data_IF_055065941008
#
_entry.id   IF_055065941008
#
_cell.length_a   1.000
_cell.length_b   1.000
_cell.length_c   1.000
_cell.angle_alpha   90.00
_cell.angle_beta   90.00
_cell.angle_gamma   90.00
#
_symmetry.space_group_name_H-M   'P 1'
#
loop_
_entity.id
_entity.type
_entity.pdbx_description
1 polymer ?
2 non-polymer ?
3 non-polymer ?
4 water ?
#
# COMPACT_ATOMS: atom_id res chain seq x y z
N UNK A 2 -26.64 5.64 3.17
CA UNK A 2 -27.42 6.91 3.22
C UNK A 2 -26.48 8.12 3.10
N UNK A 3 -25.68 8.36 4.14
CA UNK A 3 -24.81 9.50 4.13
C UNK A 3 -23.58 9.14 3.30
N UNK A 4 -22.86 10.17 2.94
CA UNK A 4 -21.61 9.96 2.24
C UNK A 4 -20.60 9.26 3.15
N UNK A 5 -20.64 9.56 4.44
CA UNK A 5 -19.70 8.91 5.39
C UNK A 5 -20.01 7.41 5.45
N UNK A 6 -21.29 7.05 5.53
CA UNK A 6 -21.72 5.67 5.56
C UNK A 6 -21.28 4.94 4.31
N UNK A 7 -21.52 5.57 3.16
CA UNK A 7 -21.02 5.03 1.91
C UNK A 7 -19.50 4.88 1.80
N UNK A 8 -18.75 5.87 2.32
CA UNK A 8 -17.29 5.82 2.33
C UNK A 8 -16.79 4.59 3.07
N UNK A 9 -17.41 4.35 4.24
CA UNK A 9 -17.01 3.17 5.06
C UNK A 9 -17.32 1.89 4.28
N UNK A 10 -18.50 1.85 3.68
CA UNK A 10 -18.90 0.69 2.92
C UNK A 10 -17.95 0.38 1.78
N UNK A 11 -17.58 1.40 1.03
CA UNK A 11 -16.62 1.25 -0.07
C UNK A 11 -15.28 0.78 0.46
N UNK A 12 -14.76 1.41 1.50
CA UNK A 12 -13.41 1.02 1.99
C UNK A 12 -13.41 -0.40 2.56
N UNK A 13 -14.48 -0.80 3.22
CA UNK A 13 -14.58 -2.18 3.73
C UNK A 13 -14.55 -3.16 2.54
N UNK A 14 -15.23 -2.81 1.48
CA UNK A 14 -15.30 -3.68 0.28
C UNK A 14 -13.95 -3.70 -0.43
N UNK A 15 -13.29 -2.55 -0.54
CA UNK A 15 -11.92 -2.53 -1.10
C UNK A 15 -10.96 -3.41 -0.32
N UNK A 16 -11.06 -3.42 1.01
CA UNK A 16 -10.20 -4.24 1.83
C UNK A 16 -10.49 -5.69 1.58
N UNK A 17 -11.77 -6.05 1.56
CA UNK A 17 -12.18 -7.43 1.30
C UNK A 17 -11.68 -7.86 -0.09
N UNK A 18 -11.88 -7.00 -1.09
CA UNK A 18 -11.43 -7.31 -2.46
C UNK A 18 -9.91 -7.55 -2.52
N UNK A 19 -9.13 -6.70 -1.88
CA UNK A 19 -7.67 -6.88 -1.90
C UNK A 19 -7.27 -8.21 -1.29
N UNK A 20 -7.92 -8.59 -0.19
CA UNK A 20 -7.58 -9.81 0.50
C UNK A 20 -7.88 -11.01 -0.38
N UNK A 21 -8.98 -10.93 -1.11
CA UNK A 21 -9.41 -12.02 -1.98
C UNK A 21 -8.86 -11.92 -3.41
N UNK A 22 -8.09 -10.88 -3.73
CA UNK A 22 -7.57 -10.70 -5.08
C UNK A 22 -8.65 -10.46 -6.13
N UNK A 23 -9.72 -9.76 -5.75
CA UNK A 23 -10.87 -9.46 -6.65
C UNK A 23 -10.87 -8.02 -7.14
N UNK A 24 -11.20 -7.82 -8.41
CA UNK A 24 -11.27 -6.47 -9.00
C UNK A 24 -10.02 -5.66 -8.76
N UNK A 25 -8.89 -6.37 -8.70
CA UNK A 25 -7.59 -5.73 -8.45
C UNK A 25 -6.83 -5.53 -9.73
N UNK A 26 -6.62 -4.27 -10.12
CA UNK A 26 -5.83 -3.95 -11.29
C UNK A 26 -4.33 -3.91 -11.09
N UNK A 27 -3.87 -3.99 -9.82
CA UNK A 27 -2.42 -4.04 -9.53
C UNK A 27 -2.05 -5.44 -9.03
N UNK A 28 -1.03 -5.99 -9.64
CA UNK A 28 -0.39 -7.23 -9.17
C UNK A 28 1.06 -6.86 -8.85
N UNK A 29 1.45 -7.06 -7.59
CA UNK A 29 2.77 -6.69 -7.12
C UNK A 29 3.49 -7.97 -6.67
N UNK A 30 4.54 -8.30 -7.40
CA UNK A 30 5.34 -9.50 -7.14
C UNK A 30 6.53 -9.07 -6.29
N UNK A 31 6.49 -9.37 -4.99
CA UNK A 31 7.59 -9.05 -4.09
C UNK A 31 8.34 -10.34 -3.78
N UNK A 32 9.38 -10.60 -4.58
CA UNK A 32 10.18 -11.79 -4.42
C UNK A 32 9.35 -13.06 -4.41
N UNK A 33 8.47 -13.23 -5.39
CA UNK A 33 7.65 -14.46 -5.47
C UNK A 33 6.42 -14.45 -4.55
N UNK A 34 6.37 -13.48 -3.67
CA UNK A 34 5.16 -13.27 -2.86
C UNK A 34 4.25 -12.25 -3.57
N UNK A 35 3.01 -12.65 -3.89
CA UNK A 35 2.14 -11.87 -4.78
C UNK A 35 1.05 -11.19 -3.99
N UNK A 36 1.00 -9.86 -4.13
CA UNK A 36 0.04 -9.02 -3.52
C UNK A 36 -0.87 -8.47 -4.62
N UNK A 37 -2.15 -8.51 -4.37
CA UNK A 37 -3.11 -7.90 -5.29
C UNK A 37 -3.56 -6.61 -4.65
N UNK A 38 -3.76 -5.59 -5.45
CA UNK A 38 -4.22 -4.31 -4.94
C UNK A 38 -4.89 -3.48 -6.03
N UNK A 39 -5.35 -2.29 -5.65
CA UNK A 39 -6.01 -1.36 -6.54
C UNK A 39 -5.10 -0.15 -6.81
N UNK A 40 -4.80 0.10 -8.07
CA UNK A 40 -3.92 1.28 -8.40
C UNK A 40 -4.46 2.57 -7.88
N UNK A 41 -5.78 2.69 -7.89
CA UNK A 41 -6.45 3.87 -7.36
C UNK A 41 -6.03 4.16 -5.93
N UNK A 42 -5.95 3.11 -5.13
CA UNK A 42 -5.61 3.20 -3.71
C UNK A 42 -4.10 3.35 -3.55
N UNK A 43 -3.33 2.57 -4.32
CA UNK A 43 -1.83 2.74 -4.28
C UNK A 43 -1.42 4.19 -4.58
N UNK A 44 -2.06 4.79 -5.60
CA UNK A 44 -1.74 6.14 -6.09
C UNK A 44 -2.21 7.20 -5.12
N UNK A 45 -3.18 6.87 -4.31
CA UNK A 45 -3.56 7.77 -3.26
C UNK A 45 -2.40 8.09 -2.31
N UNK A 46 -1.63 7.07 -1.95
CA UNK A 46 -0.69 7.20 -0.84
C UNK A 46 0.76 7.27 -1.25
N UNK A 47 1.06 6.72 -2.42
CA UNK A 47 2.44 6.53 -2.88
C UNK A 47 2.73 7.28 -4.15
N UNK A 48 3.71 8.18 -4.11
CA UNK A 48 4.13 8.84 -5.34
C UNK A 48 4.85 7.86 -6.31
N UNK A 49 5.48 6.82 -5.76
CA UNK A 49 6.14 5.82 -6.57
C UNK A 49 5.10 5.12 -7.45
N UNK A 50 3.98 4.74 -6.87
CA UNK A 50 2.97 4.02 -7.66
C UNK A 50 2.23 4.95 -8.62
N UNK A 51 2.03 6.21 -8.21
CA UNK A 51 1.49 7.23 -9.14
C UNK A 51 2.33 7.27 -10.38
N UNK A 52 3.65 7.31 -10.21
CA UNK A 52 4.59 7.42 -11.35
C UNK A 52 4.62 6.17 -12.21
N UNK A 53 4.50 5.02 -11.56
CA UNK A 53 4.66 3.76 -12.25
C UNK A 53 3.42 3.47 -13.10
N UNK A 54 2.27 3.99 -12.67
CA UNK A 54 1.00 3.76 -13.38
C UNK A 54 1.10 4.21 -14.83
N UNK A 55 1.64 5.41 -15.03
CA UNK A 55 1.76 5.99 -16.37
C UNK A 55 0.40 6.12 -17.06
N UNK A 56 0.26 5.46 -18.21
CA UNK A 56 -0.99 5.49 -19.00
C UNK A 56 -1.94 4.37 -18.58
N UNK A 57 -1.50 3.52 -17.65
CA UNK A 57 -2.25 2.32 -17.25
C UNK A 57 -1.91 1.07 -18.06
N UNK A 58 -1.16 1.25 -19.15
CA UNK A 58 -0.89 0.23 -20.17
C UNK A 58 -0.06 -0.92 -19.62
N UNK A 59 0.77 -0.57 -18.64
CA UNK A 59 1.34 -1.48 -17.64
C UNK A 59 1.80 -2.92 -17.82
N UNK A 60 1.20 -3.79 -17.01
CA UNK A 60 1.80 -5.08 -16.62
C UNK A 60 1.88 -5.20 -15.09
N UNK A 61 2.34 -6.35 -14.59
CA UNK A 61 2.54 -6.53 -13.15
C UNK A 61 3.78 -5.74 -12.73
N UNK A 62 3.92 -5.49 -11.43
CA UNK A 62 5.09 -4.81 -10.86
C UNK A 62 5.91 -5.83 -10.07
N UNK A 63 7.17 -5.99 -10.44
CA UNK A 63 8.08 -6.84 -9.70
C UNK A 63 8.85 -5.90 -8.79
N UNK A 64 8.75 -6.11 -7.48
CA UNK A 64 9.46 -5.26 -6.50
C UNK A 64 10.62 -6.05 -5.87
N UNK A 65 11.65 -5.33 -5.36
CA UNK A 65 12.79 -6.03 -4.76
C UNK A 65 12.34 -6.99 -3.66
N UNK A 66 12.88 -8.20 -3.66
CA UNK A 66 12.49 -9.21 -2.68
C UNK A 66 12.55 -8.69 -1.24
N UNK A 67 13.47 -7.77 -0.97
CA UNK A 67 13.67 -7.21 0.38
C UNK A 67 12.43 -6.63 1.03
N UNK A 68 11.45 -6.22 0.22
CA UNK A 68 10.20 -5.62 0.72
C UNK A 68 9.26 -6.67 1.32
N UNK A 69 9.48 -7.96 1.08
CA UNK A 69 8.45 -8.95 1.42
C UNK A 69 8.04 -8.86 2.89
N UNK A 70 9.00 -8.60 3.76
CA UNK A 70 8.74 -8.58 5.21
C UNK A 70 7.65 -7.58 5.62
N UNK A 71 7.73 -6.37 5.07
CA UNK A 71 7.04 -5.18 5.56
C UNK A 71 6.16 -4.51 4.49
N UNK A 72 6.29 -4.89 3.22
CA UNK A 72 5.34 -4.41 2.20
C UNK A 72 3.87 -4.59 2.62
N UNK A 73 3.52 -5.71 3.21
CA UNK A 73 2.15 -5.89 3.66
C UNK A 73 1.71 -4.85 4.68
N UNK A 74 2.64 -4.41 5.54
CA UNK A 74 2.32 -3.35 6.52
C UNK A 74 2.00 -2.08 5.80
N UNK A 75 2.75 -1.80 4.74
CA UNK A 75 2.53 -0.55 4.02
C UNK A 75 1.19 -0.61 3.33
N UNK A 76 0.87 -1.75 2.71
CA UNK A 76 -0.44 -1.91 2.05
C UNK A 76 -1.57 -1.76 3.03
N UNK A 77 -1.39 -2.32 4.22
CA UNK A 77 -2.35 -2.16 5.27
C UNK A 77 -2.60 -0.69 5.57
N UNK A 78 -1.52 0.09 5.60
CA UNK A 78 -1.63 1.52 5.83
C UNK A 78 -2.46 2.19 4.72
N UNK A 79 -2.17 1.82 3.46
CA UNK A 79 -2.90 2.39 2.34
C UNK A 79 -4.42 2.10 2.44
N UNK A 80 -4.75 0.92 2.93
CA UNK A 80 -6.13 0.44 2.96
C UNK A 80 -6.88 0.80 4.22
N UNK A 81 -6.18 1.20 5.28
CA UNK A 81 -6.81 1.45 6.59
C UNK A 81 -6.46 2.75 7.27
N UNK A 82 -5.35 3.38 6.85
CA UNK A 82 -4.91 4.58 7.51
C UNK A 82 -4.02 4.36 8.73
N UNK A 83 -3.79 3.10 9.11
CA UNK A 83 -2.99 2.78 10.27
C UNK A 83 -1.66 2.15 9.85
N UNK A 84 -0.56 2.67 10.37
CA UNK A 84 0.76 2.12 10.12
C UNK A 84 1.26 1.42 11.38
N UNK A 85 1.39 0.09 11.29
CA UNK A 85 1.68 -0.78 12.43
C UNK A 85 3.18 -0.80 12.78
N UNK A 86 3.67 0.31 13.32
CA UNK A 86 5.07 0.47 13.65
C UNK A 86 5.41 -0.17 14.98
N UNK A 87 6.60 -0.75 15.05
CA UNK A 87 7.19 -1.24 16.27
C UNK A 87 8.65 -0.82 16.31
N UNK A 88 9.28 -0.92 17.47
CA UNK A 88 10.71 -0.57 17.55
C UNK A 88 11.49 -1.45 16.58
N UNK A 89 11.10 -2.72 16.48
CA UNK A 89 11.76 -3.68 15.61
C UNK A 89 11.60 -3.45 14.11
N UNK A 90 10.48 -2.87 13.69
CA UNK A 90 10.26 -2.70 12.24
C UNK A 90 10.39 -1.28 11.73
N UNK A 91 10.52 -0.31 12.63
CA UNK A 91 10.43 1.10 12.21
C UNK A 91 11.41 1.45 11.11
N UNK A 92 12.66 1.04 11.26
CA UNK A 92 13.68 1.41 10.24
C UNK A 92 13.36 0.77 8.89
N UNK A 93 12.85 -0.45 8.91
CA UNK A 93 12.48 -1.12 7.66
C UNK A 93 11.28 -0.46 7.00
N UNK A 94 10.29 -0.10 7.81
CA UNK A 94 9.14 0.58 7.31
C UNK A 94 9.54 1.98 6.77
N UNK A 95 10.40 2.69 7.48
CA UNK A 95 10.86 3.99 7.02
C UNK A 95 11.53 3.90 5.65
N UNK A 96 12.38 2.89 5.48
CA UNK A 96 13.04 2.69 4.19
C UNK A 96 12.01 2.39 3.08
N UNK A 97 11.05 1.52 3.35
CA UNK A 97 10.02 1.25 2.34
C UNK A 97 9.19 2.49 2.00
N UNK A 98 8.88 3.29 3.03
CA UNK A 98 8.16 4.55 2.86
C UNK A 98 8.94 5.54 2.00
N UNK A 99 10.27 5.58 2.14
CA UNK A 99 11.09 6.37 1.27
C UNK A 99 11.12 5.89 -0.14
N UNK A 100 11.32 4.58 -0.31
CA UNK A 100 11.41 3.98 -1.65
C UNK A 100 10.08 4.12 -2.37
N UNK A 101 8.98 3.91 -1.65
CA UNK A 101 7.64 4.06 -2.25
C UNK A 101 7.11 5.51 -2.25
N UNK A 102 7.90 6.43 -1.72
CA UNK A 102 7.56 7.86 -1.67
C UNK A 102 6.16 8.07 -1.07
N UNK A 103 6.06 7.69 0.20
CA UNK A 103 4.85 7.77 1.02
C UNK A 103 5.09 8.76 2.16
N UNK A 104 4.90 10.06 1.88
CA UNK A 104 5.29 11.10 2.83
C UNK A 104 4.64 10.94 4.19
N UNK A 105 3.38 10.51 4.22
CA UNK A 105 2.68 10.34 5.51
C UNK A 105 3.30 9.26 6.38
N UNK A 106 3.78 8.20 5.74
CA UNK A 106 4.44 7.12 6.44
C UNK A 106 5.83 7.55 6.91
N UNK A 107 6.56 8.30 6.10
CA UNK A 107 7.82 8.90 6.58
C UNK A 107 7.63 9.69 7.86
N UNK A 108 6.63 10.56 7.87
CA UNK A 108 6.38 11.41 9.04
C UNK A 108 6.01 10.54 10.25
N UNK A 109 5.18 9.53 10.07
CA UNK A 109 4.80 8.65 11.20
C UNK A 109 6.03 7.90 11.78
N UNK A 110 6.89 7.39 10.89
CA UNK A 110 8.14 6.77 11.30
C UNK A 110 9.06 7.71 12.09
N UNK A 111 9.18 8.95 11.64
CA UNK A 111 10.03 9.92 12.31
C UNK A 111 9.52 10.28 13.68
N UNK A 112 8.21 10.36 13.82
CA UNK A 112 7.58 10.78 15.06
C UNK A 112 7.40 9.62 16.05
N UNK A 113 7.69 8.39 15.60
CA UNK A 113 7.49 7.19 16.42
C UNK A 113 8.44 7.21 17.62
N UNK A 114 7.89 6.95 18.80
CA UNK A 114 8.65 6.98 20.04
C UNK A 114 8.07 5.99 21.06
X LIG B 1 -6.56 7.51 -0.69
X LIG C 1 -1.67 7.31 2.37
X LIG D 1 -8.29 -9.91 -10.88
X LIG D 1 -8.41 -9.25 -9.61
X LIG D 1 -7.28 -9.16 -11.76
X LIG D 1 -6.00 -9.04 -11.10
X LIG E 1 1.37 -1.20 -14.46
X LIG E 1 2.43 -0.23 -14.40
X LIG E 1 0.01 -0.55 -14.79
X LIG E 1 0.16 0.61 -15.63
#
# INVERSE_FOLDING_TARGET
SMSFVQHSVRVLQELNKQREKGQYCDATLDVGGLVFKAHWSVLACCSHFFQSLYGDGSGGSVVLPAGFAEIFGLLLDFFYTGHLALTSGNRDQVLLAARELRVPEAVELCQSFKPKTSV
UNX UNK
UNX UNK
EDO C1 O1 C2 O2
EDO C1 O1 C2 O2
#
